data_IF_553631335989
#
_entry.id   IF_553631335989
#
_cell.length_a   1.000
_cell.length_b   1.000
_cell.length_c   1.000
_cell.angle_alpha   90.00
_cell.angle_beta   90.00
_cell.angle_gamma   90.00
#
_symmetry.space_group_name_H-M   'P 1'
#
loop_
_entity.id
_entity.type
_entity.pdbx_description
1 polymer ?
#
# COMPACT_ATOMS: atom_id res chain seq x y z
N UNK A 1 -30.26 17.30 -20.22
CA UNK A 1 -28.68 17.35 -20.44
C UNK A 1 -28.45 17.42 -21.49
N UNK A 2 -27.54 18.31 -22.15
CA UNK A 2 -26.67 18.85 -23.14
C UNK A 2 -25.81 17.77 -23.45
N UNK A 3 -25.56 17.17 -24.30
CA UNK A 3 -24.43 16.94 -25.21
C UNK A 3 -22.69 17.18 -24.24
N UNK A 4 -22.77 18.36 -24.33
CA UNK A 4 -21.40 18.99 -23.05
C UNK A 4 -21.42 18.69 -21.74
N UNK A 5 -22.82 18.36 -21.78
CA UNK A 5 -22.76 17.83 -19.98
C UNK A 5 -22.71 16.21 -20.04
N UNK A 6 -23.04 15.48 -20.60
CA UNK A 6 -22.78 14.29 -20.81
C UNK A 6 -21.41 13.76 -20.97
N UNK A 7 -20.40 14.54 -22.15
CA UNK A 7 -19.31 14.43 -22.24
C UNK A 7 -18.62 14.83 -21.12
N UNK A 8 -18.78 15.91 -19.84
CA UNK A 8 -18.26 16.10 -18.77
C UNK A 8 -18.62 15.25 -17.81
N UNK A 9 -19.62 14.47 -17.64
CA UNK A 9 -20.01 13.39 -16.73
C UNK A 9 -19.45 12.30 -16.77
N UNK A 10 -19.17 11.71 -18.54
CA UNK A 10 -17.66 10.57 -18.63
C UNK A 10 -16.64 10.97 -18.42
N UNK A 11 -16.04 12.11 -18.55
CA UNK A 11 -15.27 12.42 -18.51
C UNK A 11 -14.59 12.30 -16.78
N UNK A 12 -15.55 13.02 -16.15
CA UNK A 12 -15.36 12.65 -14.53
C UNK A 12 -15.60 11.23 -13.95
N UNK A 13 -16.03 10.35 -14.85
CA UNK A 13 -16.51 9.01 -14.26
C UNK A 13 -15.27 8.50 -14.09
N UNK A 14 -14.43 8.14 -15.82
CA UNK A 14 -13.07 7.87 -16.11
C UNK A 14 -11.88 8.17 -15.05
N UNK A 15 -12.33 9.50 -14.63
CA UNK A 15 -11.15 10.61 -13.82
C UNK A 15 -11.24 9.58 -12.74
N UNK A 16 -12.32 9.17 -11.93
CA UNK A 16 -12.73 8.51 -10.86
C UNK A 16 -12.32 7.12 -10.90
N UNK A 17 -12.76 6.57 -12.14
CA UNK A 17 -12.13 5.34 -12.77
C UNK A 17 -10.71 4.92 -11.85
N UNK A 18 -9.97 6.16 -12.75
CA UNK A 18 -8.29 5.81 -12.64
C UNK A 18 -7.73 6.10 -11.21
N UNK A 19 -8.75 6.52 -10.04
CA UNK A 19 -8.30 6.83 -8.77
C UNK A 19 -8.85 5.96 -8.24
N UNK A 20 -9.27 4.93 -8.73
CA UNK A 20 -8.91 3.44 -8.38
C UNK A 20 -8.26 2.59 -8.89
N UNK A 21 -7.51 1.87 -7.72
CA UNK A 21 -6.51 1.03 -8.24
C UNK A 21 -6.39 -0.32 -6.98
N UNK A 22 -6.51 -1.60 -7.85
CA UNK A 22 -6.25 -2.55 -7.15
C UNK A 22 -5.23 -2.77 -6.70
N UNK A 23 -5.00 -3.11 -5.36
CA UNK A 23 -3.90 -3.74 -4.61
C UNK A 23 -4.28 -5.07 -3.68
N UNK A 24 -3.10 -5.87 -3.07
CA UNK A 24 -3.19 -6.56 -2.56
C UNK A 24 -4.10 -6.66 -1.41
N UNK A 25 -4.72 -7.10 -0.81
CA UNK A 25 -5.39 -6.82 0.53
C UNK A 25 -5.13 -6.50 2.05
N UNK A 26 -4.17 -7.12 2.00
CA UNK A 26 -3.23 -6.71 3.09
C UNK A 26 -2.27 -5.57 3.29
N UNK A 27 -2.41 -4.93 1.84
CA UNK A 27 -1.76 -3.66 1.38
C UNK A 27 -1.86 -2.76 2.15
N UNK A 28 -0.94 -1.61 2.63
CA UNK A 28 -0.87 0.02 3.19
C UNK A 28 -0.80 0.70 2.44
N UNK A 29 -0.99 2.00 2.40
CA UNK A 29 -1.06 3.13 1.87
C UNK A 29 -0.42 3.86 2.25
N UNK A 30 0.67 4.25 2.43
CA UNK A 30 1.57 5.65 2.99
C UNK A 30 1.07 6.53 2.29
N UNK A 31 0.60 7.90 2.71
CA UNK A 31 0.85 8.78 1.93
C UNK A 31 1.32 10.30 2.70
N UNK A 32 2.12 11.15 1.98
CA UNK A 32 2.87 12.23 2.63
C UNK A 32 2.95 13.38 1.75
N UNK A 33 3.04 14.35 2.70
CA UNK A 33 3.36 15.93 2.17
C UNK A 33 5.10 16.01 2.47
N UNK A 34 5.73 16.15 2.07
CA UNK A 34 6.72 16.35 2.88
C UNK A 34 6.91 15.67 4.07
N UNK A 35 7.52 15.98 5.42
CA UNK A 35 8.03 15.07 6.23
C UNK A 35 6.54 14.70 6.92
N UNK A 36 5.70 15.29 6.99
CA UNK A 36 4.34 14.21 7.31
C UNK A 36 3.69 13.80 6.77
N UNK A 37 3.15 12.50 7.02
CA UNK A 37 2.28 11.35 6.11
C UNK A 37 1.22 10.72 7.17
N UNK A 38 0.71 10.10 6.43
CA UNK A 38 -0.79 9.57 7.04
C UNK A 38 -1.09 7.90 5.69
N UNK A 39 -0.62 6.69 7.35
CA UNK A 39 -1.06 5.50 6.40
C UNK A 39 -2.24 4.99 6.86
N UNK A 40 -2.90 4.86 5.95
CA UNK A 40 -4.38 4.23 5.85
C UNK A 40 -4.12 2.57 5.31
N UNK A 41 -5.20 1.70 5.94
CA UNK A 41 -5.42 0.20 5.16
C UNK A 41 -6.47 0.31 4.12
N UNK A 42 -6.43 -0.37 3.04
CA UNK A 42 -7.36 0.01 2.15
C UNK A 42 -8.31 -0.18 2.25
N UNK A 43 -9.25 0.01 1.85
CA UNK A 43 -10.95 0.02 1.99
C UNK A 43 -11.35 -1.14 1.75
N UNK A 44 -12.42 -1.59 2.19
CA UNK A 44 -12.85 -3.41 2.42
C UNK A 44 -14.31 -3.62 2.12
N UNK A 45 -15.09 -3.11 1.54
CA UNK A 45 -16.25 -3.79 1.07
C UNK A 45 -16.10 -4.65 0.21
N UNK A 46 -15.31 -4.80 -0.48
CA UNK A 46 -15.26 -5.57 -1.65
C UNK A 46 -13.70 -6.44 -1.82
N UNK A 47 -13.72 -7.64 -1.98
CA UNK A 47 -12.80 -8.35 -2.39
C UNK A 47 -12.55 -9.20 -3.82
N UNK A 48 -11.64 -8.77 -4.95
CA UNK A 48 -11.63 -9.30 -5.90
C UNK A 48 -10.70 -10.15 -6.02
N UNK A 49 -10.70 -11.52 -5.67
CA UNK A 49 -9.59 -12.87 -5.90
C UNK A 49 -8.34 -12.26 -4.98
N UNK A 50 -8.33 -11.56 -3.71
CA UNK A 50 -7.45 -11.27 -2.70
C UNK A 50 -6.90 -9.15 -3.19
N UNK A 51 -7.39 -8.64 -4.26
CA UNK A 51 -7.69 -7.87 -4.26
C UNK A 51 -8.49 -6.86 -3.81
N UNK A 52 -8.14 -5.80 -3.03
CA UNK A 52 -8.74 -4.78 -2.84
C UNK A 52 -8.51 -3.50 -3.34
N UNK A 53 -10.01 -2.93 -3.94
CA UNK A 53 -9.89 -1.72 -4.18
C UNK A 53 -9.24 -0.39 -3.08
N UNK A 54 -8.38 0.35 -3.37
CA UNK A 54 -7.80 1.18 -2.99
C UNK A 54 -8.25 2.78 -3.83
N UNK A 55 -8.77 3.37 -3.01
CA UNK A 55 -9.19 4.99 -3.61
C UNK A 55 -8.12 5.83 -3.69
N UNK A 56 -7.44 6.60 -4.10
CA UNK A 56 -6.05 7.27 -3.87
C UNK A 56 -7.24 9.02 -3.55
N UNK A 57 -6.28 9.54 -3.05
CA UNK A 57 -7.09 11.47 -3.26
C UNK A 57 -7.54 11.45 -4.65
N UNK A 58 -9.11 12.07 -4.47
CA UNK A 58 -9.59 12.54 -5.70
C UNK A 58 -9.08 13.82 -6.23
N UNK A 59 -8.43 14.70 -4.99
CA UNK A 59 -8.02 16.26 -5.57
C UNK A 59 -6.32 15.82 -5.72
N UNK A 60 -5.84 16.44 -7.07
CA UNK A 60 -4.48 17.04 -6.96
C UNK A 60 -4.11 18.34 -6.25
N UNK A 61 -3.40 18.78 -5.74
CA UNK A 61 -1.48 18.02 -5.88
C UNK A 61 -1.83 16.47 -5.33
N UNK A 62 -2.07 15.30 -5.62
CA UNK A 62 -2.14 14.03 -4.84
C UNK A 62 -1.14 14.07 -4.05
N UNK A 63 -1.11 13.47 -2.29
CA UNK A 63 0.26 13.70 -1.50
C UNK A 63 1.07 12.40 -2.47
N UNK A 64 2.29 12.26 -2.19
CA UNK A 64 3.00 11.51 -2.59
C UNK A 64 2.69 9.77 -1.97
N UNK A 65 2.43 8.64 -2.89
CA UNK A 65 1.93 7.57 -2.22
C UNK A 65 2.77 6.52 -2.33
N UNK A 66 3.03 5.63 -1.55
CA UNK A 66 3.48 4.35 -1.64
C UNK A 66 3.08 2.86 -1.10
N UNK A 67 2.44 1.76 -2.02
CA UNK A 67 2.37 0.92 -0.93
C UNK A 67 3.22 -0.36 -0.72
N UNK A 68 2.74 -0.39 0.53
CA UNK A 68 3.43 -1.21 1.89
C UNK A 68 2.66 -2.91 2.24
N UNK A 69 3.42 -3.54 2.16
CA UNK A 69 2.66 -5.05 2.58
C UNK A 69 3.71 -5.04 3.55
N UNK A 70 2.86 -6.21 4.52
CA UNK A 70 3.44 -6.37 6.16
C UNK A 70 4.06 -7.78 5.85
N UNK A 71 4.40 -8.60 6.27
CA UNK A 71 5.15 -10.18 5.62
C UNK A 71 4.05 -10.69 5.70
N UNK A 72 4.32 -11.68 4.51
CA UNK A 72 2.97 -12.57 4.20
C UNK A 72 3.60 -13.95 4.44
N UNK A 73 4.93 -14.19 4.60
CA UNK A 73 5.58 -15.52 4.50
C UNK A 73 6.83 -15.79 5.47
N UNK A 74 6.46 -16.28 6.34
CA UNK A 74 7.55 -16.66 7.16
C UNK A 74 8.15 -18.07 7.42
N UNK A 75 9.21 -18.53 7.07
CA UNK A 75 9.60 -19.51 7.96
C UNK A 75 9.13 -19.87 8.97
N UNK A 76 9.52 -21.38 10.01
CA UNK A 76 8.87 -22.10 10.36
C UNK A 76 9.87 -23.56 10.30
N UNK A 77 9.83 -24.48 11.36
CA UNK A 77 10.22 -25.37 11.58
C UNK A 77 9.55 -26.36 10.68
N UNK A 78 8.67 -26.53 11.24
CA UNK A 78 7.67 -27.27 10.53
C UNK A 78 7.46 -27.21 8.63
N UNK A 79 7.40 -25.57 8.48
CA UNK A 79 6.87 -25.25 6.77
C UNK A 79 7.49 -23.64 6.67
N UNK A 80 6.88 -23.47 5.25
CA UNK A 80 6.86 -22.02 5.25
C UNK A 80 5.21 -21.72 5.51
N UNK A 81 5.14 -21.31 6.92
CA UNK A 81 3.97 -20.47 7.15
C UNK A 81 3.54 -19.02 6.29
N UNK A 82 2.36 -18.93 5.86
CA UNK A 82 1.43 -17.67 5.17
C UNK A 82 0.13 -16.96 6.06
N UNK A 83 0.89 -15.90 5.69
CA UNK A 83 0.13 -15.02 6.68
C UNK A 83 -0.94 -14.49 5.48
N UNK A 84 -2.25 -14.85 5.48
CA UNK A 84 -3.43 -13.83 5.43
C UNK A 84 -3.43 -12.55 5.35
N UNK A 85 -3.98 -11.57 5.44
CA UNK A 85 -4.31 -10.09 4.87
C UNK A 85 -3.99 -9.05 6.19
N UNK A 86 -4.87 -9.90 7.47
CA UNK A 86 -4.78 -9.65 9.02
C UNK A 86 -3.60 -10.19 9.39
N UNK A 87 -2.44 -10.67 8.86
CA UNK A 87 -0.86 -11.71 9.44
C UNK A 87 -1.46 -12.52 10.39
N UNK A 88 -2.64 -13.38 9.96
CA UNK A 88 -3.18 -14.56 10.21
C UNK A 88 -2.93 -15.58 9.78
N UNK A 89 -1.85 -17.05 10.49
CA UNK A 89 -1.94 -18.22 10.09
C UNK A 89 -2.86 -18.70 8.79
N UNK A 90 -3.01 -18.75 7.64
CA UNK A 90 -3.91 -19.16 6.59
C UNK A 90 -3.15 -20.56 6.39
N UNK A 91 -2.12 -21.04 6.31
CA UNK A 91 -1.36 -22.42 6.03
C UNK A 91 -0.21 -22.47 6.61
N UNK A 92 0.45 -23.72 7.11
CA UNK A 92 1.79 -24.31 7.05
C UNK A 92 2.15 -25.10 6.04
N UNK A 93 2.65 -25.27 5.28
CA UNK A 93 3.10 -25.82 3.68
C UNK A 93 4.50 -26.46 4.43
N UNK A 94 4.54 -27.60 4.21
CA UNK A 94 5.80 -29.04 4.64
C UNK A 94 7.05 -28.27 3.80
N UNK A 95 7.64 -28.02 4.22
CA UNK A 95 8.59 -27.63 3.51
C UNK A 95 9.17 -28.41 1.95
N UNK A 96 8.86 -29.62 2.02
CA UNK A 96 8.53 -31.02 0.60
C UNK A 96 7.88 -30.67 -0.28
N UNK A 97 6.66 -29.81 0.18
CA UNK A 97 5.87 -29.30 -0.68
C UNK A 97 5.77 -28.20 -1.60
N UNK A 98 6.85 -27.37 -0.71
CA UNK A 98 6.96 -25.89 -1.06
C UNK A 98 7.53 -25.85 -2.75
N UNK A 99 7.03 -25.86 -3.91
CA UNK A 99 7.18 -25.48 -4.85
C UNK A 99 6.63 -23.76 -5.64
N UNK A 100 8.06 -22.88 -5.14
CA UNK A 100 7.67 -21.60 -5.25
C UNK A 100 7.99 -21.31 -6.93
N UNK A 101 6.72 -20.54 -7.86
CA UNK A 101 6.31 -19.75 -8.60
C UNK A 101 5.89 -19.10 -9.06
N UNK A 102 6.62 -17.78 -9.41
CA UNK A 102 6.31 -16.30 -9.86
C UNK A 102 5.40 -16.68 -11.19
N UNK A 103 4.05 -16.40 -11.31
CA UNK A 103 3.22 -15.70 -12.89
C UNK A 103 2.88 -14.33 -12.44
N UNK A 104 3.70 -12.93 -13.39
CA UNK A 104 2.97 -11.71 -13.01
C UNK A 104 2.83 -11.79 -11.48
N UNK A 105 2.25 -10.96 -10.57
CA UNK A 105 2.14 -10.04 -9.15
C UNK A 105 1.46 -11.72 -8.56
N UNK A 106 1.50 -12.91 -8.70
CA UNK A 106 0.88 -14.17 -8.13
C UNK A 106 1.96 -14.94 -7.69
N UNK A 107 2.49 -15.25 -6.66
CA UNK A 107 3.64 -16.19 -6.10
C UNK A 107 2.42 -17.30 -5.94
N UNK A 108 3.00 -18.47 -6.33
CA UNK A 108 2.44 -20.08 -6.22
C UNK A 108 2.94 -20.59 -5.51
N UNK A 109 2.69 -21.48 -4.29
CA UNK A 109 3.92 -21.79 -3.09
C UNK A 109 3.46 -23.60 -3.28
N UNK A 110 1.92 -23.90 -3.67
CA UNK A 110 1.46 -25.40 -3.60
C UNK A 110 0.67 -25.61 -4.33
N UNK A 111 -0.26 -26.37 -4.35
CA UNK A 111 -1.64 -27.01 -4.69
C UNK A 111 -2.68 -25.95 -4.29
N UNK A 112 -3.12 -25.21 -4.45
CA UNK A 112 -4.21 -24.12 -3.84
C UNK A 112 -3.59 -22.72 -3.17
N UNK A 113 -2.09 -22.64 -2.85
CA UNK A 113 -2.07 -21.96 -1.97
C UNK A 113 -1.03 -20.60 -2.62
N UNK A 114 -1.31 -19.36 -2.96
CA UNK A 114 -1.29 -18.32 -3.52
C UNK A 114 -0.74 -17.07 -2.69
N UNK A 115 -0.09 -16.12 -2.69
CA UNK A 115 0.21 -14.97 -2.42
C UNK A 115 0.74 -14.09 -3.55
N UNK A 116 -0.40 -12.95 -3.43
CA UNK A 116 -0.58 -11.78 -4.25
C UNK A 116 0.81 -10.71 -3.78
N UNK A 117 1.55 -10.17 -4.50
CA UNK A 117 2.17 -9.01 -4.38
C UNK A 117 1.53 -7.79 -5.51
N UNK A 118 2.18 -6.73 -4.36
CA UNK A 118 1.82 -5.18 -5.42
C UNK A 118 2.84 -5.33 -7.06
N UNK A 119 4.02 -6.68 -7.31
CA UNK A 119 4.74 -6.65 -8.31
C UNK A 119 5.20 -7.55 -8.75
N UNK A 120 5.33 -7.82 -10.15
CA UNK A 120 5.97 -9.12 -10.34
C UNK A 120 7.25 -9.17 -9.62
N UNK A 121 8.30 -8.07 -9.99
CA UNK A 121 9.61 -8.45 -9.33
C UNK A 121 9.66 -8.88 -7.95
N UNK A 122 8.89 -7.99 -7.10
CA UNK A 122 8.79 -8.48 -5.80
C UNK A 122 7.99 -10.03 -5.62
N UNK A 123 6.98 -10.74 -6.46
CA UNK A 123 6.96 -11.89 -6.35
C UNK A 123 7.93 -12.96 -6.77
N UNK A 124 8.94 -12.33 -7.81
CA UNK A 124 9.89 -12.92 -8.46
C UNK A 124 10.65 -13.22 -7.53
N UNK A 125 11.54 -11.93 -6.65
CA UNK A 125 12.24 -11.78 -5.65
C UNK A 125 11.83 -12.79 -4.34
N UNK A 126 10.79 -12.92 -4.12
CA UNK A 126 10.17 -14.06 -2.98
C UNK A 126 10.19 -15.20 -3.56
N UNK A 127 9.67 -15.59 -4.80
CA UNK A 127 10.20 -17.10 -5.08
C UNK A 127 11.10 -17.56 -4.63
N UNK A 128 12.31 -16.57 -5.45
CA UNK A 128 13.60 -17.23 -5.28
C UNK A 128 14.23 -16.86 -3.58
N UNK A 129 14.02 -16.30 -2.99
CA UNK A 129 14.03 -16.40 -1.72
C UNK A 129 13.36 -18.04 -1.33
N UNK A 130 12.18 -18.05 -1.15
CA UNK A 130 11.31 -19.40 -0.95
C UNK A 130 12.30 -20.75 -1.60
N UNK A 131 12.72 -21.07 -2.80
CA UNK A 131 13.59 -21.75 -3.15
C UNK A 131 14.77 -22.04 -2.70
N UNK A 132 15.48 -20.66 -2.15
CA UNK A 132 16.50 -20.94 -1.46
C UNK A 132 16.19 -21.50 0.12
N UNK A 133 15.19 -21.03 0.41
CA UNK A 133 15.08 -21.66 1.84
C UNK A 133 15.20 -23.39 1.96
N UNK A 134 14.23 -23.41 0.85
CA UNK A 134 14.13 -24.70 0.74
C UNK A 134 15.34 -26.05 0.56
N UNK A 135 16.16 -25.30 0.75
CA UNK A 135 17.67 -25.85 0.62
C UNK A 135 18.53 -25.62 2.09
N UNK A 136 17.82 -24.61 2.97
CA UNK A 136 18.29 -24.06 4.00
C UNK A 136 18.41 -25.39 5.30
N UNK A 137 18.67 -25.33 6.54
CA UNK A 137 18.23 -25.69 7.59
C UNK A 137 17.16 -24.06 8.29
N UNK A 138 16.48 -25.05 9.61
CA UNK A 138 15.74 -23.79 10.37
C UNK A 138 16.61 -22.97 10.59
N UNK A 139 17.66 -22.94 11.08
CA UNK A 139 18.22 -21.34 11.79
C UNK A 139 19.04 -20.45 10.92
N UNK A 140 19.31 -21.16 9.40
CA UNK A 140 19.83 -20.41 8.35
C UNK A 140 18.45 -19.63 7.58
N UNK A 141 17.57 -20.20 7.68
CA UNK A 141 16.19 -19.69 6.57
C UNK A 141 15.58 -18.39 7.91
N UNK A 142 15.47 -18.80 9.33
CA UNK A 142 15.80 -17.81 10.36
C UNK A 142 16.17 -16.55 10.30
N UNK A 143 17.95 -16.61 9.95
CA UNK A 143 18.41 -15.62 9.52
C UNK A 143 18.29 -14.64 8.63
N UNK A 144 18.21 -15.45 7.18
CA UNK A 144 17.79 -14.86 6.26
C UNK A 144 16.70 -13.98 6.08
N UNK A 145 15.54 -14.42 6.94
CA UNK A 145 14.62 -13.88 7.40
C UNK A 145 14.37 -12.56 7.96
N UNK A 146 15.49 -12.62 8.97
CA UNK A 146 15.82 -11.58 10.06
C UNK A 146 16.57 -10.54 9.50
N UNK A 147 17.26 -10.88 8.32
CA UNK A 147 18.18 -10.24 7.07
C UNK A 147 17.28 -9.16 6.35
N UNK A 148 16.35 -9.88 5.97
CA UNK A 148 15.16 -9.47 5.09
C UNK A 148 14.02 -8.94 6.03
N UNK A 149 13.78 -8.89 6.78
CA UNK A 149 12.86 -7.84 8.19
C UNK A 149 13.51 -6.42 8.27
N UNK A 150 14.68 -6.74 8.33
CA UNK A 150 15.54 -5.68 8.59
C UNK A 150 15.68 -4.61 7.68
N UNK A 151 15.91 -5.02 6.70
CA UNK A 151 15.87 -4.55 5.50
C UNK A 151 14.39 -3.73 4.78
N UNK A 152 13.40 -4.61 5.37
CA UNK A 152 12.15 -4.12 4.81
C UNK A 152 11.22 -3.01 6.28
N UNK A 153 12.32 -2.94 7.06
CA UNK A 153 11.91 -2.11 8.20
C UNK A 153 12.57 -0.91 8.17
N UNK A 154 13.40 -0.47 7.54
CA UNK A 154 14.34 0.57 7.23
C UNK A 154 13.67 1.81 6.97
N UNK A 155 13.40 2.52 8.11
CA UNK A 155 12.92 3.97 7.95
C UNK A 155 13.30 4.75 6.98
N UNK A 156 15.01 4.59 7.28
CA UNK A 156 15.53 5.96 6.48
C UNK A 156 15.96 5.50 5.05
N UNK A 157 15.55 4.22 4.21
CA UNK A 157 14.99 4.04 3.18
C UNK A 157 13.58 4.51 2.44
N UNK A 158 12.64 4.56 3.50
CA UNK A 158 11.57 4.87 3.24
C UNK A 158 11.51 6.17 3.51
N UNK A 159 11.91 6.47 4.28
CA UNK A 159 12.28 8.42 3.77
C UNK A 159 12.50 8.91 2.63
N UNK A 160 13.51 8.52 2.37
CA UNK A 160 14.99 8.74 1.20
C UNK A 160 13.47 8.30 -0.20
N UNK A 161 13.31 7.44 -0.25
CA UNK A 161 12.34 6.96 -0.84
C UNK A 161 10.96 7.83 -1.59
N UNK A 162 10.12 8.43 -0.21
CA UNK A 162 9.08 9.55 -0.50
C UNK A 162 9.73 10.56 -0.77
N UNK A 163 11.22 11.41 -0.29
CA UNK A 163 11.75 12.22 -0.49
C UNK A 163 11.66 12.54 -2.15
N UNK A 164 12.33 11.00 -2.71
CA UNK A 164 12.83 11.11 -3.86
C UNK A 164 11.69 10.98 -5.22
N UNK A 165 10.53 10.47 -4.41
CA UNK A 165 9.26 10.53 -5.45
C UNK A 165 8.54 11.64 -5.21
N UNK A 166 8.80 12.20 -4.13
CA UNK A 166 7.82 13.78 -4.14
C UNK A 166 9.17 14.45 -5.10
N UNK A 167 10.37 14.45 -5.39
CA UNK A 167 11.34 15.67 -6.43
C UNK A 167 11.06 15.46 -7.78
N UNK A 168 11.12 13.85 -7.62
CA UNK A 168 10.47 13.50 -9.33
C UNK A 168 9.36 13.48 -10.09
N UNK A 169 8.14 13.57 -8.55
CA UNK A 169 6.72 13.77 -9.39
C UNK A 169 6.39 15.02 -9.05
N UNK A 170 7.17 16.21 -8.70
CA UNK A 170 6.82 17.72 -8.21
C UNK A 170 6.17 18.29 -9.29
N UNK A 171 6.52 18.81 -10.34
CA UNK A 171 6.26 19.44 -11.54
C UNK A 171 5.04 18.59 -12.21
N UNK A 172 4.94 17.14 -11.89
CA UNK A 172 3.86 16.90 -12.76
C UNK A 172 2.61 16.83 -12.26
N UNK A 173 2.77 16.67 -10.70
CA UNK A 173 1.70 17.37 -9.86
C UNK A 173 1.40 18.61 -9.48
N UNK A 174 1.95 19.05 -10.21
CA UNK A 174 1.61 20.80 -10.15
C UNK A 174 1.10 21.13 -11.18
N UNK A 175 1.57 20.73 -12.59
CA UNK A 175 0.30 20.82 -14.21
C UNK A 175 -0.94 19.74 -13.66
N UNK A 176 -0.84 18.54 -12.90
CA UNK A 176 -2.10 18.17 -13.05
C UNK A 176 -3.36 18.62 -12.14
N UNK A 177 -2.56 19.45 -10.99
CA UNK A 177 -3.66 20.47 -10.54
C UNK A 177 -4.18 21.71 -11.31
N UNK A 178 -3.30 22.20 -12.09
CA UNK A 178 -3.47 23.26 -12.94
C UNK A 178 -4.95 22.81 -13.94
N UNK A 179 -4.40 21.40 -14.65
CA UNK A 179 -5.12 20.82 -15.22
C UNK A 179 -6.62 20.48 -15.01
N UNK A 180 -6.31 19.96 -13.77
CA UNK A 180 -7.84 19.83 -12.78
C UNK A 180 -8.25 21.39 -12.77
N UNK A 181 -8.09 22.18 -11.71
CA UNK A 181 -8.73 23.46 -12.36
C UNK A 181 -9.04 23.99 -13.74
N UNK A 182 -8.61 23.55 -14.47
CA UNK A 182 -8.65 24.01 -15.84
C UNK A 182 -10.19 23.85 -16.32
N UNK A 183 -10.16 21.81 -16.39
CA UNK A 183 -11.42 20.85 -16.67
C UNK A 183 -12.42 21.38 -16.01
N UNK A 184 -12.18 21.07 -14.45
CA UNK A 184 -13.29 21.02 -13.59
C UNK A 184 -14.07 21.99 -13.16
N UNK A 185 -13.18 23.33 -13.09
CA UNK A 185 -13.34 24.62 -12.58
C UNK A 185 -13.53 25.78 -13.79
N UNK A 186 -12.62 25.78 -14.38
CA UNK A 186 -12.52 27.28 -15.06
C UNK A 186 -13.19 26.69 -16.72
N UNK A 187 -12.83 25.28 -17.52
CA UNK A 187 -13.88 25.52 -18.57
C UNK A 187 -15.39 25.36 -18.13
N UNK A 188 -16.00 24.74 -17.17
CA UNK A 188 -17.58 24.66 -17.15
C UNK A 188 -17.70 26.33 -16.59
N UNK A 189 -17.38 26.80 -16.19
CA UNK A 189 -17.49 28.60 -15.82
C UNK A 189 -17.26 29.36 -16.93
N UNK A 190 -16.75 29.20 -18.20
CA UNK A 190 -16.52 30.18 -19.26
C UNK A 190 -17.59 29.49 -20.39
N UNK A 191 -17.76 28.25 -20.00
CA UNK A 191 -18.65 27.57 -21.40
C UNK A 191 -20.27 27.99 -21.00
N UNK A 192 -20.04 27.99 -19.66
CA UNK A 192 -21.83 28.80 -19.23
C UNK A 192 -21.72 30.42 -19.44
N UNK A 193 -20.79 30.78 -18.92
CA UNK A 193 -21.13 32.42 -19.22
C UNK A 193 -20.80 32.93 -21.03
N UNK A 194 -20.06 32.16 -21.55
CA UNK A 194 -19.49 32.83 -22.87
C UNK A 194 -19.73 31.87 -24.12
N UNK A 195 -20.70 30.42 -23.80
CA UNK A 195 -20.51 30.04 -24.64
C UNK A 195 -20.06 29.20 -25.76
N UNK A 196 -19.94 29.43 -26.50
CA UNK A 196 -18.74 28.97 -27.74
C UNK A 196 -17.52 29.76 -28.70
N UNK A 197 -17.59 31.01 -27.75
CA UNK A 197 -17.35 32.10 -28.15
C UNK A 197 -15.17 32.01 -27.89
N UNK A 198 -14.48 32.78 -28.58
CA UNK A 198 -13.04 32.78 -28.63
C UNK A 198 -12.55 32.47 -27.21
N UNK A 199 -13.42 33.02 -26.27
CA UNK A 199 -12.50 32.46 -24.57
C UNK A 199 -12.79 30.78 -24.55
N UNK A 200 -13.42 30.10 -24.97
CA UNK A 200 -13.39 28.46 -25.05
C UNK A 200 -12.29 28.09 -26.25
N UNK A 201 -12.00 28.59 -26.74
CA UNK A 201 -10.95 28.05 -27.93
C UNK A 201 -9.58 28.71 -27.38
N UNK A 202 -9.40 29.63 -26.15
CA UNK A 202 -8.32 29.95 -25.95
C UNK A 202 -8.17 29.15 -24.66
N UNK A 203 -8.82 29.00 -23.87
CA UNK A 203 -8.78 28.05 -22.49
C UNK A 203 -8.51 26.25 -23.06
N UNK A 204 -9.44 25.83 -24.14
CA UNK A 204 -8.59 24.95 -24.78
C UNK A 204 -7.12 24.79 -25.47
N UNK A 205 -6.60 26.02 -25.88
CA UNK A 205 -5.44 26.02 -26.03
C UNK A 205 -4.60 25.89 -25.08
N UNK A 206 -4.80 26.74 -24.19
CA UNK A 206 -4.27 26.49 -22.63
C UNK A 206 -4.06 24.68 -22.24
N UNK A 207 -5.17 24.51 -22.09
CA UNK A 207 -4.90 22.63 -22.05
C UNK A 207 -4.39 21.56 -22.53
N UNK A 208 -4.69 22.20 -23.95
CA UNK A 208 -3.45 21.50 -25.27
C UNK A 208 -1.78 21.23 -24.66
N UNK A 209 -1.58 22.81 -24.14
CA UNK A 209 -0.36 23.23 -24.18
C UNK A 209 0.07 22.59 -22.71
N UNK A 210 -1.02 21.90 -21.39
CA UNK A 210 -0.47 21.89 -20.01
C UNK A 210 -0.84 20.26 -20.35
N UNK A 211 -1.71 19.45 -21.37
CA UNK A 211 -1.07 18.80 -21.79
C UNK A 211 0.07 17.58 -22.10
N UNK A 212 0.63 18.97 -23.46
CA UNK A 212 1.75 18.72 -23.74
C UNK A 212 3.00 18.23 -22.77
N UNK A 213 2.95 19.23 -21.76
CA UNK A 213 3.65 19.83 -21.12
C UNK A 213 3.92 18.52 -19.75
N UNK A 214 3.00 18.21 -19.59
CA UNK A 214 2.44 16.99 -18.56
C UNK A 214 2.86 15.59 -19.47
N UNK A 215 2.91 15.32 -20.74
CA UNK A 215 3.25 14.07 -21.46
C UNK A 215 4.77 14.35 -21.25
N UNK A 216 5.59 15.54 -21.69
CA UNK A 216 6.95 15.20 -21.62
C UNK A 216 7.42 14.86 -20.57
N UNK A 217 7.04 16.24 -19.38
CA UNK A 217 7.16 15.87 -18.20
C UNK A 217 7.60 14.48 -17.31
N UNK A 218 6.35 13.46 -17.72
CA UNK A 218 5.86 11.95 -17.67
C UNK A 218 6.79 11.32 -18.19
N UNK A 219 7.08 11.67 -19.72
CA UNK A 219 8.20 11.20 -20.17
C UNK A 219 9.57 11.00 -19.64
N UNK A 220 9.66 12.31 -19.29
CA UNK A 220 11.38 12.46 -18.45
C UNK A 220 11.48 11.84 -17.74
N UNK A 221 10.29 12.13 -16.43
CA UNK A 221 10.30 11.26 -15.22
C UNK A 221 10.43 10.03 -15.51
N UNK A 222 9.45 9.13 -16.53
CA UNK A 222 9.83 7.62 -16.84
C UNK A 222 11.36 7.15 -17.16
N UNK A 223 11.90 8.22 -17.91
CA UNK A 223 13.05 7.48 -18.45
C UNK A 223 13.99 7.59 -17.08
N UNK A 224 13.93 8.45 -16.45
CA UNK A 224 14.81 8.24 -15.54
C UNK A 224 14.88 7.39 -13.82
N UNK A 225 13.69 6.14 -14.12
CA UNK A 225 13.71 5.29 -13.89
C UNK A 225 14.43 4.17 -14.33
N UNK A 226 14.99 2.80 -13.09
CA UNK A 226 15.34 1.93 -13.87
C UNK A 226 15.06 0.99 -14.72
N UNK A 227 15.39 1.02 -16.50
CA UNK A 227 14.60 0.34 -17.40
C UNK A 227 13.86 -0.64 -17.30
N UNK A 228 12.89 -0.58 -17.56
CA UNK A 228 11.50 -1.56 -17.36
C UNK A 228 10.34 -1.40 -16.38
N UNK A 229 11.01 -0.34 -15.33
CA UNK A 229 10.15 -0.34 -14.53
C UNK A 229 8.73 0.02 -15.10
N UNK A 230 8.40 1.30 -15.77
CA UNK A 230 7.47 1.75 -16.79
C UNK A 230 7.50 0.72 -17.80
N UNK A 231 5.97 -0.27 -17.58
CA UNK A 231 6.22 -0.99 -18.81
C UNK A 231 5.21 0.16 -20.19
N UNK A 232 6.08 -0.38 -21.42
CA UNK A 232 5.45 0.56 -22.50
C UNK A 232 5.43 2.34 -22.88
N UNK A 233 6.47 2.39 -21.89
CA UNK A 233 6.29 4.18 -21.51
C UNK A 233 6.25 4.76 -22.86
N UNK A 234 5.75 4.42 -23.86
CA UNK A 234 5.32 5.57 -25.57
C UNK A 234 3.95 5.48 -24.94
N UNK A 235 2.93 4.12 -24.71
CA UNK A 235 2.11 3.72 -25.15
C UNK A 235 1.39 4.22 -23.72
N UNK A 236 2.26 4.82 -22.80
CA UNK A 236 1.26 5.41 -21.72
C UNK A 236 1.09 6.80 -21.63
N UNK A 237 2.10 7.08 -22.33
CA UNK A 237 3.05 8.76 -22.84
C UNK A 237 1.46 9.11 -23.77
N UNK A 238 1.13 8.55 -24.35
CA UNK A 238 0.41 8.80 -25.98
C UNK A 238 -1.11 9.46 -25.32
N UNK A 239 -1.45 8.74 -24.66
CA UNK A 239 -2.91 9.24 -24.02
C UNK A 239 -2.82 10.44 -23.46
N UNK A 240 -2.23 10.70 -22.43
CA UNK A 240 -1.79 11.80 -21.86
C UNK A 240 -1.32 13.35 -22.57
N UNK A 241 -1.27 13.05 -24.30
CA UNK A 241 -1.19 14.04 -25.10
C UNK A 241 -2.58 14.57 -25.53
N UNK A 242 -3.68 13.60 -25.43
CA UNK A 242 -5.19 13.59 -26.21
C UNK A 242 -5.75 13.67 -24.88
N UNK A 243 -6.13 13.33 -23.54
CA UNK A 243 -7.40 12.72 -22.78
C UNK A 243 -6.40 13.52 -21.80
N UNK A 244 -6.57 14.58 -20.60
CA UNK A 244 -6.50 15.09 -19.55
C UNK A 244 -6.43 14.15 -18.52
N UNK A 245 -8.04 13.26 -18.27
CA UNK A 245 -7.81 12.34 -17.53
C UNK A 245 -6.68 11.20 -17.04
N UNK A 246 -5.99 10.78 -18.21
CA UNK A 246 -4.50 10.03 -18.23
C UNK A 246 -3.60 10.95 -17.27
N UNK A 247 -3.26 12.26 -18.19
CA UNK A 247 -2.34 12.95 -17.87
C UNK A 247 -2.42 13.51 -15.84
N UNK A 248 -3.48 13.69 -15.61
CA UNK A 248 -4.24 14.05 -14.02
C UNK A 248 -3.49 13.02 -12.95
N UNK A 249 -3.19 11.85 -13.62
CA UNK A 249 -2.72 10.67 -12.63
C UNK A 249 -1.36 10.46 -13.23
N UNK A 250 -0.81 10.91 -13.94
CA UNK A 250 0.58 10.74 -14.83
C UNK A 250 1.26 10.09 -13.30
N UNK A 251 1.49 11.15 -12.74
CA UNK A 251 2.11 10.94 -11.26
C UNK A 251 2.40 9.52 -10.39
N UNK A 252 0.76 9.24 -10.45
CA UNK A 252 0.80 7.84 -9.99
C UNK A 252 1.36 6.65 -10.15
N UNK A 253 1.51 6.97 -11.91
CA UNK A 253 2.19 5.43 -12.70
C UNK A 253 3.59 5.60 -12.34
N UNK A 254 4.11 7.25 -11.97
CA UNK A 254 5.69 6.77 -11.65
C UNK A 254 5.98 6.33 -10.50
N UNK A 255 4.75 6.82 -9.09
CA UNK A 255 4.84 6.14 -8.04
C UNK A 255 4.45 4.60 -7.90
N UNK A 256 3.67 4.01 -9.04
CA UNK A 256 3.81 2.70 -8.82
C UNK A 256 4.58 2.00 -9.80
N UNK A 257 5.32 2.64 -10.67
CA UNK A 257 6.88 2.13 -11.16
C UNK A 257 7.81 2.30 -10.11
N UNK A 258 7.96 2.82 -9.74
CA UNK A 258 8.53 3.40 -8.50
C UNK A 258 8.38 2.61 -7.25
N UNK A 259 8.18 0.94 -6.99
CA UNK A 259 8.10 0.49 -5.74
C UNK A 259 9.00 0.30 -4.83
N UNK A 260 8.82 0.34 -3.63
CA UNK A 260 9.53 0.06 -2.53
C UNK A 260 9.26 -1.17 -1.65
N UNK A 261 10.06 -2.15 -1.70
CA UNK A 261 9.54 -3.29 -0.84
C UNK A 261 9.82 -2.88 0.98
N UNK A 262 8.95 -2.55 1.41
CA UNK A 262 8.89 -2.37 2.98
C UNK A 262 7.92 -2.15 3.51
N UNK A 263 7.59 -2.94 4.81
CA UNK A 263 7.35 -3.19 5.63
C UNK A 263 6.20 -1.84 6.27
N UNK A 264 4.59 -2.02 6.58
CA UNK A 264 4.07 -0.87 7.07
C UNK A 264 4.81 0.13 8.30
N UNK A 265 5.54 -0.64 9.12
CA UNK A 265 6.09 -0.12 10.54
C UNK A 265 7.38 0.86 9.91
N UNK A 266 8.10 0.79 8.87
CA UNK A 266 9.15 1.49 8.22
C UNK A 266 8.89 3.05 7.73
N UNK A 267 7.41 3.01 8.14
CA UNK A 267 6.62 4.64 7.87
C UNK A 267 6.93 5.27 9.08
N UNK A 268 7.47 4.63 10.27
CA UNK A 268 6.99 5.34 11.21
C UNK A 268 7.69 7.21 11.57
N UNK A 269 8.83 7.17 11.21
CA UNK A 269 9.00 8.56 11.22
C UNK A 269 8.35 9.66 10.40
N UNK A 270 7.25 8.99 9.50
CA UNK A 270 6.23 9.82 8.81
C UNK A 270 4.47 10.07 9.34
N UNK A 271 4.69 9.04 10.69
CA UNK A 271 3.40 9.35 11.35
C UNK A 271 3.03 9.97 12.26
N UNK A 272 2.22 10.26 12.95
CA UNK A 272 1.51 11.23 13.91
C UNK A 272 2.05 10.01 15.26
N UNK A 273 1.96 11.00 15.88
CA UNK A 273 2.61 10.00 17.02
C UNK A 273 1.52 9.35 17.85
N UNK A 274 0.00 9.20 17.64
CA UNK A 274 -1.31 8.94 17.72
C UNK A 274 -1.26 7.56 16.81
N UNK A 275 -1.06 7.40 15.76
CA UNK A 275 -0.78 7.08 14.20
C UNK A 275 0.30 5.90 14.77
N UNK A 276 1.32 6.35 15.38
CA UNK A 276 2.47 5.45 15.24
C UNK A 276 1.85 4.29 16.42
N UNK A 277 1.53 4.62 17.69
CA UNK A 277 1.15 3.94 18.54
C UNK A 277 -0.20 2.78 18.14
N UNK A 278 -0.74 3.69 17.45
CA UNK A 278 -1.87 2.23 16.93
C UNK A 278 -1.44 1.46 15.79
N UNK A 279 -0.68 1.50 14.95
CA UNK A 279 0.43 0.81 14.33
C UNK A 279 1.38 -0.50 15.01
N UNK A 280 2.08 0.54 15.87
CA UNK A 280 2.36 -0.43 16.68
C UNK A 280 2.15 -1.64 17.44
N UNK A 281 1.04 -1.36 18.14
CA UNK A 281 0.29 -2.30 19.12
C UNK A 281 -0.56 -2.94 18.10
N UNK A 282 -1.05 -2.72 16.50
CA UNK A 282 -1.67 -3.46 15.94
C UNK A 282 -0.51 -4.92 15.38
N UNK A 283 0.80 -4.56 15.06
CA UNK A 283 1.90 -5.38 14.46
C UNK A 283 2.39 -6.27 15.82
N UNK A 284 2.46 -5.69 17.15
CA UNK A 284 3.29 -6.12 18.20
C UNK A 284 1.90 -7.42 18.95
N UNK A 285 0.75 -6.74 18.75
CA UNK A 285 -0.11 -7.93 19.29
C UNK A 285 -0.38 -8.90 18.71
N UNK A 286 -0.43 -9.16 17.24
CA UNK A 286 -0.43 -9.79 16.11
C UNK A 286 0.80 -10.71 16.31
N UNK A 287 2.00 -10.11 16.85
CA UNK A 287 2.95 -10.91 17.07
C UNK A 287 3.24 -11.49 18.28
N UNK A 288 2.70 -11.23 19.60
CA UNK A 288 2.40 -11.70 20.74
C UNK A 288 1.66 -12.62 21.16
N UNK A 289 0.58 -12.19 20.36
CA UNK A 289 -0.73 -13.18 20.40
C UNK A 289 -0.95 -14.17 19.39
N UNK A 290 0.21 -14.28 18.70
CA UNK A 290 -0.05 -15.47 17.06
C UNK A 290 -0.68 -16.60 17.54
N UNK A 291 -1.40 -16.94 16.58
CA UNK A 291 -2.24 -18.27 16.21
C UNK A 291 -1.47 -19.22 15.48
N UNK A 292 0.16 -18.90 15.30
CA UNK A 292 0.73 -19.24 14.45
C UNK A 292 2.18 -19.48 14.91
N UNK A 293 2.89 -20.42 13.94
CA UNK A 293 4.17 -21.18 14.92
C UNK A 293 5.52 -20.14 14.95
N UNK A 294 5.33 -19.06 14.15
CA UNK A 294 6.83 -17.82 13.73
C UNK A 294 6.14 -16.95 14.74
N UNK A 295 5.13 -16.88 15.55
CA UNK A 295 5.21 -15.61 16.60
C UNK A 295 6.34 -15.03 17.38
N UNK A 296 7.31 -16.32 17.85
CA UNK A 296 8.09 -15.61 18.58
C UNK A 296 9.46 -15.13 17.27
N UNK A 297 9.52 -15.39 16.46
CA UNK A 297 10.69 -14.79 15.17
C UNK A 297 9.90 -13.29 14.98
N UNK A 298 8.87 -13.02 15.18
CA UNK A 298 8.05 -11.89 14.41
C UNK A 298 8.68 -10.94 15.82
N UNK A 299 8.11 -11.48 17.19
CA UNK A 299 8.03 -10.60 18.18
C UNK A 299 9.77 -10.28 18.56
N UNK A 300 10.60 -11.17 18.18
CA UNK A 300 11.82 -10.93 18.48
C UNK A 300 12.30 -9.89 17.43
N UNK A 301 12.05 -9.89 16.50
CA UNK A 301 12.44 -8.85 15.40
C UNK A 301 11.81 -7.29 15.56
N UNK A 302 10.29 -7.36 16.47
CA UNK A 302 9.48 -5.97 16.51
C UNK A 302 10.76 -5.70 17.69
N UNK A 303 10.90 -6.70 18.85
CA UNK A 303 11.24 -6.22 20.10
C UNK A 303 12.77 -5.02 20.04
N UNK A 304 13.88 -5.91 19.00
CA UNK A 304 14.81 -5.19 18.22
C UNK A 304 14.37 -3.77 17.69
N UNK A 305 13.91 -3.89 16.57
CA UNK A 305 12.90 -2.21 15.97
C UNK A 305 12.42 -1.51 16.99
N UNK A 306 12.21 -1.74 18.26
CA UNK A 306 11.47 -1.03 19.09
C UNK A 306 12.42 -0.31 20.01
N UNK A 307 13.56 -1.64 20.50
CA UNK A 307 14.71 -0.88 21.34
C UNK A 307 15.31 0.08 20.53
N UNK A 308 16.03 0.17 18.85
CA UNK A 308 16.53 0.68 18.73
C UNK A 308 16.39 2.41 18.56
N UNK A 309 14.60 1.95 18.69
CA UNK A 309 14.00 3.55 18.85
C UNK A 309 13.92 4.23 19.97
N UNK A 310 14.26 3.42 21.01
CA UNK A 310 14.03 4.13 22.12
C UNK A 310 12.23 4.26 22.89
N UNK A 311 11.28 3.10 21.59
CA UNK A 311 9.87 3.19 22.29
C UNK A 311 9.96 2.04 23.33
N UNK A 312 8.84 2.70 24.30
CA UNK A 312 8.79 1.46 25.28
C UNK A 312 7.96 0.64 25.00
N UNK A 313 8.26 -1.04 25.04
CA UNK A 313 7.26 -2.27 25.27
C UNK A 313 6.16 -2.03 25.66
N UNK A 314 6.36 -1.23 27.12
CA UNK A 314 5.11 -1.39 27.92
C UNK A 314 3.64 -0.60 27.56
N UNK A 315 4.18 0.66 26.43
CA UNK A 315 2.97 1.29 25.94
C UNK A 315 2.27 0.41 24.91
N UNK A 316 2.81 -0.68 24.21
CA UNK A 316 2.06 -1.41 23.39
C UNK A 316 1.36 -2.30 24.06
N UNK A 317 1.02 -2.81 25.22
CA UNK A 317 0.62 -3.73 26.35
C UNK A 317 -1.16 -3.09 26.75
N UNK A 318 -1.54 -1.66 26.51
CA UNK A 318 -2.46 -1.00 27.18
C UNK A 318 -3.69 -1.76 26.80
N UNK A 319 -4.12 -1.69 28.01
CA UNK A 319 -5.57 -2.51 27.76
C UNK A 319 -6.58 -2.00 27.65
N UNK A 320 -7.99 -1.57 26.85
CA UNK A 320 -8.56 -1.28 26.15
C UNK A 320 -9.69 -0.64 27.47
N UNK A 321 -9.74 0.62 27.10
CA UNK A 321 -11.18 1.27 28.33
C UNK A 321 -12.41 0.51 28.20
N UNK A 322 -12.57 -0.27 29.58
CA UNK A 322 -13.64 -0.93 29.48
C UNK A 322 -15.18 -0.22 29.54
N UNK A 323 -15.97 -1.05 28.63
CA UNK A 323 -16.91 -0.51 28.10
C UNK A 323 -17.56 -1.14 29.25
N UNK A 324 -19.09 -0.43 29.50
CA UNK A 324 -20.07 -0.99 30.69
C UNK A 324 -20.79 -2.24 30.18
N UNK A 325 -20.50 -3.32 31.35
CA UNK A 325 -21.15 -4.64 30.89
C UNK A 325 -20.26 -5.39 30.23
N UNK A 326 -18.82 -5.29 30.00
CA UNK A 326 -17.79 -6.19 29.05
C UNK A 326 -16.58 -6.83 30.46
N UNK A 327 -16.77 -7.89 30.64
CA UNK A 327 -16.02 -8.93 31.61
C UNK A 327 -14.39 -9.22 30.58
N UNK A 328 -14.18 -9.19 29.61
CA UNK A 328 -12.86 -9.58 28.89
C UNK A 328 -12.46 -8.38 27.87
N UNK A 329 -11.47 -8.77 27.20
CA UNK A 329 -10.87 -8.21 25.66
C UNK A 329 -10.19 -9.19 25.17
N UNK A 330 -10.03 -8.95 24.23
CA UNK A 330 -8.80 -9.66 23.59
C UNK A 330 -8.08 -8.68 23.04
N UNK A 331 -6.66 -9.92 23.61
CA UNK A 331 -5.33 -8.67 23.41
C UNK A 331 -4.73 -8.39 22.15
N UNK A 332 -5.24 -8.83 21.17
CA UNK A 332 -4.75 -8.91 19.50
C UNK A 332 -5.82 -7.89 19.16
N UNK A 333 -6.78 -8.17 18.78
CA UNK A 333 -8.00 -6.89 18.29
C UNK A 333 -8.53 -6.06 19.41
N UNK A 334 -8.27 -5.99 20.32
CA UNK A 334 -8.91 -5.29 21.41
C UNK A 334 -10.49 -5.31 21.09
N UNK A 335 -11.08 -6.08 20.83
CA UNK A 335 -12.47 -6.06 21.14
C UNK A 335 -12.87 -6.97 22.18
N UNK A 336 -13.73 -5.75 22.93
CA UNK A 336 -14.39 -6.25 24.28
C UNK A 336 -15.51 -7.25 24.23
N UNK A 337 -15.55 -8.53 25.29
CA UNK A 337 -16.44 -9.14 25.82
C UNK A 337 -17.82 -9.38 26.84
N UNK A 338 -18.58 -10.08 26.94
CA UNK A 338 -19.17 -10.18 28.24
C UNK A 338 -18.61 -10.99 28.82
N UNK A 339 -18.43 -12.21 28.30
CA UNK A 339 -18.27 -13.46 28.87
C UNK A 339 -16.67 -13.68 28.53
N UNK A 340 -15.76 -13.80 30.39
CA UNK A 340 -14.16 -14.09 29.79
C UNK A 340 -14.02 -15.42 29.38
N UNK A 341 -14.98 -16.01 29.39
CA UNK A 341 -14.62 -17.47 29.01
C UNK A 341 -14.69 -17.81 27.58
N UNK A 342 -14.92 -17.18 26.52
CA UNK A 342 -14.95 -17.28 25.38
C UNK A 342 -13.63 -17.43 24.67
N UNK A 343 -13.50 -17.71 23.74
CA UNK A 343 -12.51 -17.33 22.12
C UNK A 343 -12.40 -16.42 21.44
N UNK A 344 -11.41 -15.33 21.34
CA UNK A 344 -12.18 -14.77 20.17
C UNK A 344 -12.11 -14.88 18.80
N UNK A 345 -12.98 -15.19 18.17
CA UNK A 345 -13.61 -16.31 17.01
C UNK A 345 -13.25 -15.11 15.89
N UNK A 346 -12.68 -13.60 15.83
CA UNK A 346 -12.32 -12.96 15.00
C UNK A 346 -11.28 -12.92 15.24
N UNK A 347 -10.37 -13.55 16.24
CA UNK A 347 -8.77 -13.44 15.89
C UNK A 347 -8.01 -15.36 15.80
N UNK A 348 -8.83 -15.86 15.27
CA UNK A 348 -8.89 -17.30 16.03
C UNK A 348 -8.57 -18.27 16.29
N UNK A 349 -9.17 -18.08 17.97
CA UNK A 349 -9.34 -18.73 18.65
C UNK A 349 -8.66 -17.93 20.04
N UNK A 350 -7.71 -16.82 19.63
CA UNK A 350 -7.14 -15.83 21.16
C UNK A 350 -8.09 -15.95 22.46
N UNK A 351 -7.70 -16.58 23.08
CA UNK A 351 -7.62 -16.44 24.61
C UNK A 351 -7.86 -14.93 25.22
N UNK A 352 -9.51 -14.83 25.64
CA UNK A 352 -9.52 -13.86 26.28
C UNK A 352 -8.76 -13.30 27.17
N UNK A 353 -8.45 -12.11 27.60
CA UNK A 353 -7.78 -11.74 28.65
C UNK A 353 -9.12 -11.01 30.23
N UNK A 354 -8.67 -11.34 31.23
CA UNK A 354 -9.98 -10.04 32.09
C UNK A 354 -9.40 -8.15 32.41
N UNK A 355 -10.59 -7.82 32.06
CA UNK A 355 -10.29 -6.85 32.80
C UNK A 355 -9.57 -6.57 34.24
#
# INVERSE_FOLDING_TARGET
MTDGQWLFLLFALLYLAECLRLVPAGAWLLMAHGKEGALRRVFAPLDFAGRRFLVLPVLPPPPVHAVMLPWQLLPCEAGLEVLNEEGRPEAVIPWAEVKPQATERVLQLSQGQRVLFHHADLASAMAERVRKWTTMNAEARERDFEKHARATLDVQKVTAHMAESTRLTRWLRRVSLMTFLLCFGVLPVIYRQLGDGVGILNAAGVMALLMWVQAILFWRAAGDLPKGRVKHRFWKTLPMFFLPQFGLRAADHILEARWLESHPLAAWCSLTESSRLKLARLFWNAACHPSAASGDLQQRLLRVFWKERGFDEAKLEEVPERQPGSAAYCPRCSTQFRDASMLCKDCGGVALKPF
#
